data_IF_970322484796
#
_entry.id   IF_970322484796
#
_cell.length_a   1.000
_cell.length_b   1.000
_cell.length_c   1.000
_cell.angle_alpha   90.00
_cell.angle_beta   90.00
_cell.angle_gamma   90.00
#
_symmetry.space_group_name_H-M   'P 1'
#
loop_
_entity.id
_entity.type
_entity.pdbx_description
1 polymer ?
#
# COMPACT_ATOMS: atom_id res chain seq x y z
N UNK A 1 20.47 -9.08 7.46
CA UNK A 1 19.26 -9.35 6.75
C UNK A 1 19.49 -8.20 5.87
N UNK A 2 18.50 -8.46 4.58
CA UNK A 2 18.12 -7.69 4.02
C UNK A 2 16.61 -6.91 4.16
N UNK A 3 16.23 -6.00 3.53
CA UNK A 3 15.11 -5.19 3.73
C UNK A 3 14.10 -5.15 2.78
N UNK A 4 13.21 -5.43 2.84
CA UNK A 4 11.89 -5.11 1.71
C UNK A 4 11.86 -4.16 1.50
N UNK A 5 11.44 -4.07 0.51
CA UNK A 5 11.53 -2.95 -0.94
C UNK A 5 10.45 -3.21 -1.56
N UNK A 6 9.40 -2.20 -2.13
CA UNK A 6 8.38 -2.57 -2.83
C UNK A 6 8.57 -1.25 -4.01
N UNK A 7 8.88 -1.15 -4.96
CA UNK A 7 7.61 -0.70 -6.09
C UNK A 7 6.88 -0.59 -7.07
N UNK A 8 6.48 0.49 -7.18
CA UNK A 8 5.48 0.76 -8.52
C UNK A 8 5.84 1.56 -8.95
N UNK A 9 5.67 1.09 -10.44
CA UNK A 9 5.55 1.95 -12.21
C UNK A 9 3.94 2.02 -12.16
N UNK A 10 3.63 3.07 -11.99
CA UNK A 10 2.40 3.42 -13.04
C UNK A 10 2.12 3.16 -14.31
N UNK A 11 1.51 3.35 -14.91
CA UNK A 11 1.13 2.88 -16.34
C UNK A 11 1.88 3.99 -17.08
N UNK A 12 1.92 5.59 -16.65
CA UNK A 12 2.64 6.61 -17.36
C UNK A 12 4.10 6.38 -17.11
N UNK A 13 4.46 5.42 -16.21
CA UNK A 13 6.36 5.12 -15.63
C UNK A 13 6.54 3.66 -16.59
N UNK A 14 5.79 3.10 -17.51
CA UNK A 14 5.82 1.89 -17.62
C UNK A 14 6.61 2.05 -19.23
N UNK A 15 6.59 3.33 -20.03
CA UNK A 15 7.44 3.37 -21.03
C UNK A 15 9.36 3.41 -20.52
N UNK A 16 9.41 3.45 -19.31
CA UNK A 16 10.93 3.57 -18.60
C UNK A 16 10.98 2.41 -17.94
N UNK A 17 10.07 0.53 -18.15
CA UNK A 17 9.98 -0.28 -17.18
C UNK A 17 11.64 -0.58 -17.17
N UNK A 18 11.62 -1.36 -18.79
CA UNK A 18 13.20 -1.82 -18.81
C UNK A 18 14.49 -0.99 -18.01
N UNK A 19 14.43 -0.01 -18.26
CA UNK A 19 15.80 1.06 -17.66
C UNK A 19 15.55 1.12 -16.24
N UNK A 20 14.32 0.82 -15.59
CA UNK A 20 14.53 0.82 -14.48
C UNK A 20 14.60 -0.81 -13.85
N UNK A 21 14.08 -1.59 -14.31
CA UNK A 21 14.11 -3.01 -14.20
C UNK A 21 15.54 -3.25 -13.95
N UNK A 22 16.21 -2.82 -14.92
CA UNK A 22 17.90 -3.08 -14.56
C UNK A 22 18.61 -2.71 -14.38
N UNK A 23 18.48 -1.01 -13.93
CA UNK A 23 19.27 -0.65 -12.58
C UNK A 23 18.63 -1.12 -10.83
N UNK A 24 17.53 -1.43 -11.11
CA UNK A 24 16.92 -2.44 -9.93
C UNK A 24 17.79 -4.13 -9.71
N UNK A 25 17.67 -4.51 -10.74
CA UNK A 25 18.46 -5.98 -10.69
C UNK A 25 19.88 -5.46 -10.33
N UNK A 26 20.36 -4.25 -10.84
CA UNK A 26 22.05 -3.98 -10.18
C UNK A 26 21.94 -3.82 -8.75
N UNK A 27 21.57 -2.85 -8.00
CA UNK A 27 21.25 -2.80 -6.73
C UNK A 27 20.26 -3.37 -5.92
N UNK A 28 19.44 -3.78 -6.10
CA UNK A 28 18.22 -4.83 -5.03
C UNK A 28 18.40 -6.21 -5.49
N UNK A 29 17.98 -7.07 -5.01
CA UNK A 29 17.89 -8.29 -4.97
C UNK A 29 16.36 -8.23 -5.12
N UNK A 30 15.87 -8.59 -6.55
CA UNK A 30 14.57 -8.43 -7.21
C UNK A 30 13.63 -9.78 -7.29
N UNK A 31 12.56 -10.37 -6.26
CA UNK A 31 12.12 -11.48 -6.33
C UNK A 31 11.51 -11.71 -7.29
N UNK A 32 10.26 -10.57 -7.49
CA UNK A 32 8.97 -10.81 -8.29
C UNK A 32 9.04 -9.52 -9.05
N UNK A 33 8.24 -9.79 -10.25
CA UNK A 33 7.75 -8.47 -10.91
C UNK A 33 6.15 -8.68 -11.21
N UNK A 34 4.95 -8.30 -10.80
CA UNK A 34 3.86 -8.74 -11.16
C UNK A 34 3.01 -7.09 -11.61
N UNK A 35 2.36 -7.77 -12.82
CA UNK A 35 1.66 -6.94 -13.53
C UNK A 35 0.17 -7.02 -12.28
N UNK A 36 0.02 -5.46 -12.39
CA UNK A 36 -1.45 -5.27 -11.34
C UNK A 36 -2.44 -4.44 -12.26
N UNK A 37 -3.40 -4.84 -12.29
CA UNK A 37 -4.51 -3.93 -12.96
C UNK A 37 -5.86 -3.36 -11.80
N UNK A 38 -6.50 -2.37 -11.82
CA UNK A 38 -7.48 -2.17 -11.25
C UNK A 38 -8.48 -1.77 -12.01
N UNK A 39 -9.94 -2.22 -11.52
CA UNK A 39 -11.20 -1.57 -12.74
C UNK A 39 -11.43 0.31 -12.37
N UNK A 40 -11.06 1.20 -13.76
CA UNK A 40 -10.71 2.27 -13.69
C UNK A 40 -11.80 3.03 -12.70
N UNK A 41 -12.92 2.68 -12.65
CA UNK A 41 -14.10 3.00 -11.18
C UNK A 41 -13.36 2.95 -10.05
N UNK A 42 -12.38 2.12 -10.16
CA UNK A 42 -11.93 1.68 -8.14
C UNK A 42 -10.59 2.75 -8.04
N UNK A 43 -9.99 3.02 -8.79
CA UNK A 43 -9.08 3.54 -9.08
C UNK A 43 -8.47 4.57 -7.90
N UNK A 44 -9.12 5.70 -7.71
CA UNK A 44 -9.03 6.76 -7.29
C UNK A 44 -9.57 6.12 -5.97
N UNK A 45 -10.40 5.49 -5.45
CA UNK A 45 -9.91 4.57 -3.93
C UNK A 45 -9.15 3.55 -3.81
N UNK A 46 -8.67 3.19 -4.53
CA UNK A 46 -7.50 1.95 -4.30
C UNK A 46 -6.00 3.24 -4.17
N UNK A 47 -6.11 4.45 -4.78
CA UNK A 47 -4.83 5.13 -4.42
C UNK A 47 -4.98 5.61 -3.39
N UNK A 48 -6.20 6.43 -2.59
CA UNK A 48 -6.42 6.28 -1.49
C UNK A 48 -6.47 5.61 0.16
N UNK A 49 -6.68 4.32 -0.67
CA UNK A 49 -6.20 3.35 0.41
C UNK A 49 -4.77 3.23 0.58
N UNK A 50 -3.97 2.93 -0.34
CA UNK A 50 -2.41 2.56 -0.68
C UNK A 50 -1.83 4.02 -0.22
N UNK A 51 -1.96 5.41 0.10
CA UNK A 51 -1.36 6.35 0.03
C UNK A 51 -1.49 7.32 1.30
N UNK A 52 -2.77 6.81 1.63
CA UNK A 52 -3.37 7.35 3.50
C UNK A 52 -3.99 8.70 3.01
N UNK A 53 -4.14 9.16 1.90
CA UNK A 53 -4.39 10.50 1.96
C UNK A 53 -6.15 10.43 1.07
N UNK A 54 -6.84 11.50 1.50
CA UNK A 54 -7.97 11.80 0.04
C UNK A 54 -7.42 12.08 -1.34
N UNK A 55 -7.46 11.42 -2.15
CA UNK A 55 -7.05 11.45 -3.16
C UNK A 55 -8.50 11.16 -4.37
N UNK A 56 -9.32 12.53 -4.83
CA UNK A 56 -10.16 12.22 -5.00
C UNK A 56 -10.32 12.22 -6.76
N UNK A 57 -11.13 11.10 -7.55
CA UNK A 57 -11.14 11.13 -9.01
C UNK A 57 -10.67 12.27 -9.58
N UNK A 58 -9.82 11.99 -10.62
CA UNK A 58 -8.98 13.01 -11.38
C UNK A 58 -7.92 13.96 -10.56
N UNK A 59 -7.71 13.64 -9.23
CA UNK A 59 -6.41 14.37 -8.69
C UNK A 59 -5.45 14.54 -9.68
N UNK A 60 -4.31 15.44 -9.42
CA UNK A 60 -3.37 15.12 -10.33
C UNK A 60 -2.28 13.95 -10.00
N UNK A 61 -2.40 13.23 -8.88
CA UNK A 61 -2.07 12.04 -8.33
C UNK A 61 -2.30 10.77 -9.49
N UNK A 62 -3.53 10.70 -9.85
CA UNK A 62 -4.29 9.78 -10.53
C UNK A 62 -3.90 9.73 -12.13
N UNK A 63 -4.12 11.20 -12.69
CA UNK A 63 -3.78 11.61 -13.96
C UNK A 63 -2.03 11.38 -13.92
N UNK A 64 -1.32 11.54 -13.14
CA UNK A 64 0.03 10.93 -13.11
C UNK A 64 -0.03 9.70 -13.10
N UNK A 65 -0.29 9.19 -12.33
CA UNK A 65 -0.16 7.46 -12.69
C UNK A 65 -1.13 6.95 -13.65
N UNK A 66 -2.39 6.92 -14.29
CA UNK A 66 -2.71 6.72 -15.26
C UNK A 66 -3.60 5.54 -14.71
N UNK A 67 -4.94 5.10 -15.72
CA UNK A 67 -5.52 4.22 -15.31
C UNK A 67 -5.63 2.85 -15.40
N UNK A 68 -4.11 3.17 -16.60
CA UNK A 68 -3.82 1.15 -17.15
C UNK A 68 -3.34 0.14 -15.87
N UNK A 69 -2.49 -0.87 -16.44
CA UNK A 69 -2.15 -1.83 -15.46
C UNK A 69 -0.70 -1.46 -15.12
N UNK A 70 -0.10 -1.40 -14.33
CA UNK A 70 0.97 -0.92 -13.84
C UNK A 70 2.04 -2.30 -12.90
N UNK A 71 3.18 -2.01 -12.76
CA UNK A 71 4.30 -2.82 -12.18
C UNK A 71 3.93 -2.82 -10.98
N UNK A 72 4.09 -3.55 -10.04
CA UNK A 72 4.44 -4.19 -8.49
C UNK A 72 6.08 -4.71 -8.42
N UNK A 73 6.69 -4.41 -8.06
CA UNK A 73 8.22 -5.09 -8.02
C UNK A 73 8.83 -5.38 -6.82
N UNK A 74 8.57 -6.53 -6.15
CA UNK A 74 8.68 -7.30 -5.08
C UNK A 74 10.57 -7.20 -4.73
N UNK A 75 10.91 -6.79 -3.87
CA UNK A 75 12.42 -6.62 -3.64
C UNK A 75 13.09 -6.66 -2.53
N UNK A 76 14.48 -6.79 -2.50
CA UNK A 76 14.91 -6.30 -1.06
C UNK A 76 16.37 -6.09 -1.62
N UNK A 77 16.63 -5.02 0.04
CA UNK A 77 17.68 -4.03 0.01
C UNK A 77 18.69 -4.60 0.69
N UNK A 78 20.05 -5.42 0.35
CA UNK A 78 20.75 -5.69 1.01
C UNK A 78 22.07 -4.47 1.51
N UNK A 79 21.66 -3.35 1.17
CA UNK A 79 22.43 -2.61 2.09
C UNK A 79 21.79 -1.40 2.39
N UNK A 80 21.11 -1.76 2.65
CA UNK A 80 20.24 -0.95 3.71
C UNK A 80 20.75 0.50 4.56
N UNK A 81 20.08 1.42 4.67
CA UNK A 81 21.47 2.63 5.22
C UNK A 81 19.76 3.19 5.47
N UNK A 82 19.25 3.58 6.81
CA UNK A 82 18.65 4.36 7.21
C UNK A 82 18.99 5.77 7.88
N UNK A 83 18.32 6.49 7.34
CA UNK A 83 18.57 8.05 7.81
C UNK A 83 17.56 8.90 8.26
N UNK A 84 16.91 10.23 8.85
CA UNK A 84 16.15 11.07 8.92
C UNK A 84 16.51 11.66 7.33
N UNK A 85 15.22 11.85 6.52
CA UNK A 85 14.68 12.72 6.34
C UNK A 85 12.98 13.27 6.29
N UNK A 86 13.04 14.80 5.90
CA UNK A 86 11.81 15.36 5.25
C UNK A 86 11.37 14.36 4.28
N UNK A 87 10.20 14.19 5.08
CA UNK A 87 8.57 13.45 4.05
C UNK A 87 7.67 14.28 3.77
N UNK A 88 6.64 13.98 2.97
CA UNK A 88 5.20 14.59 3.12
C UNK A 88 4.77 14.47 4.68
N UNK A 89 4.78 13.26 4.96
CA UNK A 89 4.35 13.24 6.46
C UNK A 89 5.50 13.24 8.25
N UNK A 90 6.52 14.33 7.75
CA UNK A 90 7.37 15.29 8.47
C UNK A 90 8.98 14.09 8.50
N UNK A 91 9.58 14.50 9.53
CA UNK A 91 10.42 13.93 9.23
C UNK A 91 11.14 12.40 10.26
N UNK A 92 10.99 11.48 9.05
CA UNK A 92 11.18 10.06 9.18
C UNK A 92 12.75 9.32 9.09
N UNK A 93 12.50 8.44 9.99
CA UNK A 93 13.86 7.54 9.41
C UNK A 93 13.38 6.54 7.94
N UNK A 94 14.62 6.57 7.65
CA UNK A 94 14.34 6.04 6.23
C UNK A 94 15.11 5.31 5.47
N UNK A 95 14.75 4.08 4.91
CA UNK A 95 15.66 3.57 4.16
C UNK A 95 16.38 5.01 2.63
N UNK A 96 17.65 5.22 3.23
CA UNK A 96 18.46 6.09 2.39
C UNK A 96 18.96 5.94 0.74
N UNK A 97 18.66 4.29 0.27
CA UNK A 97 19.01 4.10 -0.94
C UNK A 97 17.86 3.70 -1.47
N UNK A 98 16.58 3.39 -1.19
CA UNK A 98 14.87 2.91 -1.42
C UNK A 98 14.70 4.95 -1.92
N UNK A 99 15.00 5.40 -1.38
CA UNK A 99 14.56 7.20 -1.30
C UNK A 99 15.25 7.53 -2.46
N UNK A 100 16.39 7.03 -2.96
CA UNK A 100 17.66 7.24 -3.89
C UNK A 100 17.16 7.04 -5.07
N UNK A 101 16.80 5.97 -5.06
CA UNK A 101 16.21 4.83 -6.29
C UNK A 101 15.12 5.39 -6.56
N UNK A 102 14.33 5.91 -5.79
CA UNK A 102 12.88 6.16 -6.03
C UNK A 102 12.61 7.81 -7.05
N UNK A 103 13.57 8.23 -5.78
CA UNK A 103 14.19 9.80 -6.42
C UNK A 103 14.71 9.27 -8.11
N UNK A 104 15.43 8.77 -8.25
CA UNK A 104 16.06 8.37 -9.56
C UNK A 104 15.15 7.97 -10.25
N UNK A 105 14.22 6.91 -10.25
CA UNK A 105 12.83 6.68 -11.32
C UNK A 105 11.91 7.44 -11.89
N UNK A 106 11.74 8.30 -10.62
CA UNK A 106 11.05 9.77 -10.95
C UNK A 106 11.24 10.43 -11.76
N UNK A 107 12.84 11.35 -11.57
CA UNK A 107 13.23 11.72 -12.74
C UNK A 107 13.47 11.09 -14.37
N UNK A 108 13.42 9.99 -14.23
CA UNK A 108 13.53 8.98 -15.72
C UNK A 108 12.59 8.95 -16.04
N UNK A 109 11.37 9.61 -15.24
CA UNK A 109 10.22 9.27 -16.28
C UNK A 109 8.80 10.66 -15.79
N UNK A 110 9.97 11.86 -16.09
CA UNK A 110 9.94 12.60 -16.32
C UNK A 110 8.87 13.49 -14.80
N UNK A 111 9.58 13.23 -13.78
CA UNK A 111 9.36 13.74 -12.15
C UNK A 111 7.87 13.22 -11.84
N UNK A 112 6.81 13.85 -10.92
CA UNK A 112 5.97 13.66 -9.98
C UNK A 112 5.50 12.36 -9.71
N UNK A 113 4.31 11.91 -9.34
CA UNK A 113 4.23 10.64 -8.70
C UNK A 113 3.90 9.48 -9.93
N UNK A 114 4.74 9.07 -10.84
CA UNK A 114 4.42 7.76 -11.60
C UNK A 114 5.55 6.66 -11.50
N UNK A 115 6.46 6.93 -10.52
CA UNK A 115 7.32 5.90 -9.77
C UNK A 115 6.58 6.17 -8.08
N UNK A 116 6.25 5.02 -7.29
CA UNK A 116 6.28 4.64 -5.55
C UNK A 116 7.49 3.85 -5.49
N UNK A 117 7.43 3.69 -4.28
CA UNK A 117 8.89 2.83 -3.69
C UNK A 117 8.80 3.44 -2.12
N UNK A 118 8.74 2.09 -1.57
CA UNK A 118 8.44 2.06 -0.28
C UNK A 118 9.70 2.44 0.61
N UNK A 119 9.50 3.15 1.55
CA UNK A 119 10.60 4.12 2.19
C UNK A 119 11.29 3.11 3.50
N UNK A 120 10.45 2.57 4.18
CA UNK A 120 10.93 1.71 5.22
C UNK A 120 10.03 -0.12 5.25
N UNK A 121 10.68 -0.90 5.97
CA UNK A 121 9.92 -2.19 5.94
C UNK A 121 7.89 -2.00 6.22
N UNK A 122 7.65 -1.18 7.47
CA UNK A 122 6.13 -1.06 7.23
C UNK A 122 5.49 -0.12 6.07
N UNK A 123 6.38 0.32 5.41
CA UNK A 123 5.47 0.70 4.43
C UNK A 123 5.47 -0.09 2.96
N UNK A 124 6.57 -0.79 2.96
CA UNK A 124 6.48 -1.98 2.23
C UNK A 124 5.31 -3.44 2.54
N UNK A 125 5.56 -3.87 4.10
CA UNK A 125 4.29 -4.59 3.99
C UNK A 125 2.81 -4.31 3.31
N UNK A 126 2.67 -2.95 4.25
CA UNK A 126 1.18 -2.35 3.75
C UNK A 126 1.03 -2.36 2.31
N UNK A 127 1.89 -1.72 1.59
CA UNK A 127 1.72 -1.80 -0.08
C UNK A 127 1.48 -2.84 -0.33
N UNK A 128 2.17 -4.29 -0.05
CA UNK A 128 2.27 -5.88 0.01
C UNK A 128 1.01 -6.39 0.11
N UNK A 129 0.52 -6.05 1.24
CA UNK A 129 -0.54 -6.60 1.46
C UNK A 129 -1.69 -5.65 1.17
N UNK A 130 -2.25 -4.53 0.65
CA UNK A 130 -3.04 -4.05 -0.06
C UNK A 130 -3.27 -3.90 -1.76
N UNK A 131 -1.92 -4.57 -2.28
CA UNK A 131 -1.59 -4.73 -3.53
C UNK A 131 -2.12 -5.92 -4.06
N UNK A 132 -1.36 -7.54 -2.80
CA UNK A 132 -1.68 -8.62 -3.00
C UNK A 132 -1.59 -9.25 -2.31
N UNK A 133 -2.04 -9.05 -1.16
CA UNK A 133 -3.03 -9.91 0.26
C UNK A 133 -1.52 -10.47 0.82
N UNK A 134 -0.68 -10.11 0.23
CA UNK A 134 0.56 -10.90 1.29
C UNK A 134 1.65 -10.02 1.88
N UNK A 135 2.33 -11.00 2.51
CA UNK A 135 3.46 -10.17 4.18
C UNK A 135 4.63 -9.90 3.10
N UNK A 136 5.54 -9.16 3.31
CA UNK A 136 6.57 -9.26 2.57
C UNK A 136 7.50 -9.81 2.78
N UNK A 137 7.79 -10.81 3.41
CA UNK A 137 8.72 -12.04 3.42
C UNK A 137 7.96 -13.15 2.27
N UNK A 138 6.67 -13.25 1.88
CA UNK A 138 6.27 -14.26 1.16
C UNK A 138 6.99 -14.41 -0.11
N UNK A 139 7.70 -13.89 -0.89
CA UNK A 139 8.35 -13.71 -2.07
C UNK A 139 10.08 -13.96 -1.95
N UNK A 140 10.26 -13.56 -0.93
CA UNK A 140 11.48 -12.93 -0.17
C UNK A 140 12.59 -14.37 -0.67
N UNK A 141 12.69 -15.35 -0.67
CA UNK A 141 13.13 -16.55 -0.96
C UNK A 141 13.23 -16.63 -2.35
N UNK A 142 12.63 -16.47 -3.52
CA UNK A 142 12.57 -16.27 -4.74
C UNK A 142 13.55 -15.47 -5.52
N UNK A 143 14.13 -15.47 -6.66
CA UNK A 143 14.99 -14.54 -7.51
C UNK A 143 14.14 -14.88 -8.67
N UNK A 144 13.60 -13.25 -9.17
CA UNK A 144 12.89 -13.01 -10.12
C UNK A 144 13.20 -13.81 -11.39
N UNK A 145 12.87 -14.61 -12.08
CA UNK A 145 13.24 -15.48 -13.30
C UNK A 145 13.16 -14.61 -14.68
N UNK A 146 12.46 -13.33 -14.51
CA UNK A 146 12.44 -12.25 -15.63
C UNK A 146 11.17 -11.82 -16.67
N UNK A 147 10.41 -13.38 -15.73
CA UNK A 147 8.84 -13.13 -16.48
C UNK A 147 8.19 -12.25 -15.48
N UNK A 148 7.19 -11.34 -15.94
CA UNK A 148 6.06 -10.27 -15.37
C UNK A 148 5.07 -11.26 -15.45
N UNK A 149 3.98 -11.65 -13.95
CA UNK A 149 3.14 -11.92 -13.58
C UNK A 149 1.86 -11.50 -13.69
N UNK A 150 1.02 -11.46 -14.83
CA UNK A 150 -0.32 -11.17 -14.26
C UNK A 150 -1.12 -11.44 -12.66
N UNK A 151 -1.76 -10.54 -12.01
CA UNK A 151 -2.22 -10.60 -10.53
C UNK A 151 -3.62 -10.19 -11.05
N UNK A 152 -4.79 -10.84 -10.70
CA UNK A 152 -6.12 -9.85 -10.51
C UNK A 152 -5.77 -9.10 -9.39
N UNK A 153 -7.32 -7.79 -9.85
CA UNK A 153 -7.07 -6.90 -9.31
C UNK A 153 -7.21 -7.12 -7.55
N UNK A 154 -6.66 -7.06 -6.50
CA UNK A 154 -7.10 -7.13 -5.27
C UNK A 154 -8.11 -6.24 -4.86
N UNK A 155 -9.48 -7.87 -4.95
CA UNK A 155 -10.77 -7.62 -4.13
C UNK A 155 -10.67 -6.68 -2.54
N UNK A 156 -12.18 -5.97 -2.55
CA UNK A 156 -11.69 -4.94 -1.49
C UNK A 156 -12.75 -6.29 -0.49
N UNK A 157 -13.14 -8.00 -0.98
CA UNK A 157 -13.58 -8.66 0.03
C UNK A 157 -12.48 -9.56 0.47
N UNK A 158 -12.63 -9.27 1.95
CA UNK A 158 -11.61 -10.09 2.80
C UNK A 158 -11.77 -11.13 3.28
N UNK A 159 -10.94 -12.16 3.40
CA UNK A 159 -11.10 -13.53 3.88
C UNK A 159 -12.19 -13.69 5.13
N UNK A 160 -11.55 -13.05 5.80
CA UNK A 160 -12.33 -12.79 7.63
C UNK A 160 -12.00 -11.73 8.37
N UNK A 161 -12.65 -11.24 9.43
CA UNK A 161 -12.59 -10.33 10.31
C UNK A 161 -10.95 -10.28 10.61
N UNK A 162 -10.33 -11.26 10.95
CA UNK A 162 -8.91 -11.23 11.26
C UNK A 162 -7.92 -10.50 10.04
N UNK A 163 -8.50 -11.17 8.85
CA UNK A 163 -7.71 -10.31 7.70
C UNK A 163 -7.80 -9.21 7.36
N UNK A 164 -8.80 -8.76 7.43
CA UNK A 164 -9.53 -7.11 7.51
C UNK A 164 -8.78 -6.65 8.68
N UNK A 165 -8.82 -7.18 10.25
CA UNK A 165 -8.02 -6.43 10.96
C UNK A 165 -6.34 -6.43 10.77
N UNK A 166 -5.70 -7.43 9.99
CA UNK A 166 -4.75 -7.55 9.96
C UNK A 166 -4.07 -6.17 8.56
N UNK A 167 -5.06 -5.83 7.91
CA UNK A 167 -4.72 -5.15 7.07
C UNK A 167 -4.80 -3.65 7.24
N UNK A 168 -5.89 -3.20 8.43
CA UNK A 168 -5.87 -1.97 8.86
C UNK A 168 -5.26 -1.69 9.71
N UNK A 169 -4.18 -3.08 10.74
CA UNK A 169 -3.22 -3.01 11.48
C UNK A 169 -1.68 -2.80 10.64
N UNK A 170 -1.78 -2.94 9.48
CA UNK A 170 -0.69 -2.27 8.46
C UNK A 170 -0.22 -0.93 8.66
N UNK A 171 -1.53 -0.15 8.66
CA UNK A 171 -1.01 1.41 8.52
C UNK A 171 -1.45 2.26 9.73
N UNK A 172 -2.26 1.47 10.30
CA UNK A 172 -2.49 2.44 11.98
C UNK A 172 -2.69 1.19 12.89
N UNK A 173 -2.22 1.03 14.51
CA UNK A 173 -2.91 -0.05 15.32
C UNK A 173 -4.29 0.19 15.93
N UNK A 174 -4.88 -1.53 15.26
CA UNK A 174 -6.02 -1.75 15.53
C UNK A 174 -6.50 -2.86 15.84
N UNK A 175 -7.30 -3.47 16.64
CA UNK A 175 -7.77 -4.11 17.39
C UNK A 175 -8.80 -4.77 17.56
N UNK A 176 -9.49 -6.11 16.82
CA UNK A 176 -10.61 -7.00 17.02
C UNK A 176 -11.33 -6.76 18.37
N UNK A 177 -12.83 -5.82 18.28
CA UNK A 177 -12.76 -5.71 19.52
C UNK A 177 -14.65 -7.36 19.57
N UNK A 178 -15.12 -7.14 18.31
CA UNK A 178 -16.04 -8.14 18.24
C UNK A 178 -16.69 -8.51 17.10
N UNK A 179 -16.93 -9.55 16.70
CA UNK A 179 -17.50 -10.31 15.11
C UNK A 179 -18.98 -11.07 15.92
N UNK A 180 -19.77 -10.19 15.34
CA UNK A 180 -21.51 -10.87 15.67
C UNK A 180 -21.76 -11.26 14.28
N UNK A 181 -21.21 -11.67 13.18
CA UNK A 181 -21.74 -11.81 12.06
C UNK A 181 -21.92 -10.56 10.83
N UNK A 182 -22.86 -10.21 11.42
CA UNK A 182 -23.38 -9.63 10.10
C UNK A 182 -22.64 -8.16 10.62
N UNK A 183 -21.71 -7.95 11.96
CA UNK A 183 -21.46 -6.20 12.36
C UNK A 183 -20.09 -7.12 13.02
N UNK A 184 -19.06 -6.39 12.40
CA UNK A 184 -17.65 -6.33 13.29
C UNK A 184 -17.17 -4.75 13.71
N UNK A 185 -16.88 -4.67 15.13
CA UNK A 185 -16.77 -4.07 15.52
C UNK A 185 -15.33 -3.69 16.12
N UNK A 186 -14.22 -3.08 15.95
CA UNK A 186 -12.79 -2.72 16.21
C UNK A 186 -12.55 -1.40 16.58
N UNK A 187 -11.68 -1.49 17.05
CA UNK A 187 -11.08 -0.46 17.94
C UNK A 187 -9.68 0.39 17.03
N UNK A 188 -9.39 1.50 16.50
CA UNK A 188 -8.24 2.09 15.86
C UNK A 188 -7.29 3.32 16.29
N UNK A 189 -6.14 3.72 16.50
CA UNK A 189 -6.17 4.81 16.77
C UNK A 189 -5.91 5.82 15.63
N UNK A 190 -6.01 5.46 14.61
CA UNK A 190 -6.49 6.14 13.31
C UNK A 190 -7.61 5.88 13.12
N UNK A 191 -9.04 6.36 12.82
CA UNK A 191 -10.06 5.74 12.74
C UNK A 191 -10.41 6.25 10.85
N UNK A 192 -9.91 7.29 10.53
CA UNK A 192 -9.69 7.41 9.13
C UNK A 192 -9.00 5.98 8.36
N UNK A 193 -7.90 5.71 8.68
CA UNK A 193 -6.85 4.78 8.50
C UNK A 193 -7.89 3.56 8.19
N UNK A 194 -8.86 3.04 9.40
CA UNK A 194 -9.14 2.06 9.61
C UNK A 194 -10.50 2.15 8.59
N UNK A 195 -11.71 3.24 7.94
CA UNK A 195 -12.03 2.66 7.12
C UNK A 195 -11.83 3.55 6.12
N UNK A 196 -10.91 3.75 5.24
CA UNK A 196 -10.53 3.65 4.56
C UNK A 196 -10.20 2.42 3.84
N UNK A 197 -9.39 2.07 4.73
CA UNK A 197 -8.46 0.41 3.98
C UNK A 197 -9.68 -0.28 4.00
N UNK A 198 -10.68 -0.49 4.87
CA UNK A 198 -11.33 -1.27 4.62
C UNK A 198 -12.32 -1.01 3.85
N UNK A 199 -12.09 -0.40 2.68
CA UNK A 199 -12.79 0.17 1.60
C UNK A 199 -14.05 0.71 1.52
N UNK A 200 -14.01 2.06 2.55
CA UNK A 200 -15.56 2.85 3.12
C UNK A 200 -14.59 4.17 2.66
N UNK A 201 -15.24 5.37 2.35
CA UNK A 201 -15.38 6.69 2.12
C UNK A 201 -14.71 7.26 3.28
N UNK A 202 -13.60 8.33 3.59
CA UNK A 202 -12.41 8.78 4.16
C UNK A 202 -14.09 9.36 4.64
N UNK A 203 -13.88 9.19 6.49
CA UNK A 203 -14.41 9.97 7.35
C UNK A 203 -13.88 11.15 7.82
N UNK A 204 -14.41 12.15 8.83
CA UNK A 204 -13.92 13.67 9.14
C UNK A 204 -12.44 13.64 9.72
N UNK A 205 -11.33 13.96 9.34
CA UNK A 205 -10.28 13.95 10.15
C UNK A 205 -10.09 13.93 11.56
N UNK A 206 -11.31 13.95 12.12
CA UNK A 206 -11.23 14.01 13.52
C UNK A 206 -12.34 13.02 14.18
N UNK A 207 -12.84 12.82 13.31
CA UNK A 207 -13.91 11.57 13.85
C UNK A 207 -12.91 10.39 14.82
N UNK A 208 -13.80 10.18 15.78
CA UNK A 208 -13.83 9.14 17.06
C UNK A 208 -13.82 7.71 16.52
N UNK A 209 -15.49 7.95 15.84
CA UNK A 209 -16.30 6.68 15.09
C UNK A 209 -16.34 7.06 13.85
N UNK A 210 -16.66 6.08 13.29
CA UNK A 210 -17.07 5.61 12.24
C UNK A 210 -17.26 4.60 11.61
N UNK A 211 -18.65 4.16 10.57
CA UNK A 211 -19.00 3.36 10.54
C UNK A 211 -19.03 3.06 8.40
N UNK A 212 -18.38 1.58 8.16
CA UNK A 212 -18.83 1.57 6.32
C UNK A 212 -19.33 -0.22 6.22
N UNK A 213 -19.96 -0.43 5.34
CA UNK A 213 -19.91 -1.25 4.48
C UNK A 213 -19.14 -1.97 4.36
N UNK A 214 -18.45 -3.16 4.17
CA UNK A 214 -17.11 -4.29 4.08
C UNK A 214 -17.89 -5.43 3.53
N UNK A 215 -17.13 -6.25 2.47
CA UNK A 215 -17.06 -7.98 2.36
C UNK A 215 -16.31 -8.33 2.77
N UNK A 216 -16.95 -9.72 3.37
CA UNK A 216 -16.28 -10.37 4.57
C UNK A 216 -16.44 -12.12 4.05
N UNK A 217 -16.11 -12.78 3.45
CA UNK A 217 -15.78 -14.06 3.25
C UNK A 217 -18.06 -13.96 2.14
N UNK A 218 -17.59 -13.03 1.11
CA UNK A 218 -18.35 -12.72 0.19
C UNK A 218 -19.29 -12.35 0.76
N UNK A 219 -19.49 -11.96 1.43
CA UNK A 219 -20.87 -11.58 2.52
C UNK A 219 -20.94 -9.82 2.94
N UNK A 220 -21.75 -9.36 2.61
CA UNK A 220 -22.20 -7.36 3.07
C UNK A 220 -21.91 -7.73 4.41
N UNK A 221 -21.15 -7.17 5.41
CA UNK A 221 -21.42 -6.63 6.50
C UNK A 221 -20.80 -5.42 7.12
N UNK A 222 -21.33 -4.78 7.92
CA UNK A 222 -21.02 -3.83 8.69
C UNK A 222 -20.00 -3.69 9.40
N UNK A 223 -19.04 -2.80 9.23
CA UNK A 223 -17.65 -2.45 10.10
C UNK A 223 -17.92 -1.07 10.94
N UNK A 224 -17.62 -1.52 12.35
CA UNK A 224 -18.41 -0.23 12.89
C UNK A 224 -16.51 -0.02 13.68
N UNK A 225 -15.76 1.30 13.42
CA UNK A 225 -14.84 1.48 14.02
C UNK A 225 -14.74 2.76 14.73
N UNK A 226 -14.81 2.35 16.46
CA UNK A 226 -13.66 3.38 17.14
C UNK A 226 -12.65 4.02 17.57
N UNK A 227 -11.94 4.89 17.99
CA UNK A 227 -10.81 5.69 18.71
C UNK A 227 -10.31 4.67 19.61
N UNK A 228 -9.27 4.25 19.31
CA UNK A 228 -8.60 4.27 20.77
C UNK A 228 -8.78 4.90 22.00
N UNK A 229 -9.04 4.51 23.01
CA UNK A 229 -8.73 5.01 24.49
C UNK A 229 -7.67 5.50 24.37
N UNK A 230 -6.80 6.57 24.79
CA UNK A 230 -5.74 6.96 25.04
C UNK A 230 -5.25 6.16 26.26
N UNK A 231 -4.00 5.77 26.39
CA UNK A 231 -3.16 5.01 27.24
C UNK A 231 -3.85 5.37 28.86
N UNK A 232 -4.12 4.65 29.83
CA UNK A 232 -4.16 5.74 30.93
C UNK A 232 -3.14 6.64 31.28
N UNK A 233 -3.29 7.75 31.82
CA UNK A 233 -1.81 8.69 32.75
C UNK A 233 -1.32 8.22 33.75
#
# INVERSE_FOLDING_TARGET
MTEPCVFILWETARPAEQRILADLKRHFAVHDVVEVSWPPELFSRNLTRLYGQALPSGSDKEQQCGLGPFLVIIASDPRARYGLRRTTRGVRRVSTHAARAKARYRRWTGGGFRVHGSLDRSEAERDLRLLLREPADARAAQSWDGVVRAEAPTATDWSDAKDLVAAIASATPARLLADEGLVVRISAEDVWWAIVIAGGDAPAADAREAECQVHIGGESRRLLVSAAAPPPR
#
